data_IF_237710848135
#
_entry.id   IF_237710848135
#
_cell.length_a   1.000
_cell.length_b   1.000
_cell.length_c   1.000
_cell.angle_alpha   90.00
_cell.angle_beta   90.00
_cell.angle_gamma   90.00
#
_symmetry.space_group_name_H-M   'P 1'
#
loop_
_entity.id
_entity.type
_entity.pdbx_description
1 polymer ?
#
# COMPACT_ATOMS: atom_id res chain seq x y z
N UNK A 1 -8.05 15.30 -22.03
CA UNK A 1 -8.69 15.11 -20.48
C UNK A 1 -9.31 16.24 -20.72
N UNK A 2 -10.84 15.94 -19.98
CA UNK A 2 -11.74 16.53 -19.05
C UNK A 2 -11.75 17.04 -18.24
N UNK A 3 -12.12 18.29 -17.59
CA UNK A 3 -11.64 18.98 -16.17
C UNK A 3 -12.19 17.82 -15.10
N UNK A 4 -13.28 16.70 -14.94
CA UNK A 4 -13.44 15.72 -14.50
C UNK A 4 -12.85 14.77 -14.49
N UNK A 5 -12.01 14.23 -15.65
CA UNK A 5 -10.63 13.28 -15.69
C UNK A 5 -9.66 13.58 -15.28
N UNK A 6 -9.00 15.30 -15.09
CA UNK A 6 -8.24 15.66 -14.27
C UNK A 6 -8.08 16.05 -13.38
N UNK A 7 -9.65 15.61 -12.47
CA UNK A 7 -9.83 16.02 -11.01
C UNK A 7 -10.07 14.64 -10.48
N UNK A 8 -10.17 13.63 -11.15
CA UNK A 8 -10.41 12.00 -10.49
C UNK A 8 -7.96 11.58 -10.78
N UNK A 9 -7.79 11.91 -11.94
CA UNK A 9 -6.42 11.54 -12.04
C UNK A 9 -5.21 12.11 -10.89
N UNK A 10 -5.85 13.37 -10.05
CA UNK A 10 -5.02 14.05 -9.62
C UNK A 10 -5.74 13.40 -7.50
N UNK A 11 -7.17 13.72 -7.81
CA UNK A 11 -7.17 13.16 -6.38
C UNK A 11 -7.43 12.35 -5.72
N UNK A 12 -7.41 11.44 -6.90
CA UNK A 12 -7.63 9.71 -6.23
C UNK A 12 -6.43 9.32 -5.95
N UNK A 13 -5.11 9.10 -6.77
CA UNK A 13 -3.77 9.42 -6.24
C UNK A 13 -3.42 10.44 -4.80
N UNK A 14 -4.02 11.50 -4.75
CA UNK A 14 -3.60 12.38 -3.74
C UNK A 14 -4.21 11.81 -3.08
N UNK A 15 -5.47 11.34 -2.40
CA UNK A 15 -5.95 10.62 -1.20
C UNK A 15 -5.12 9.59 -0.99
N UNK A 16 -4.86 8.64 -1.54
CA UNK A 16 -4.39 7.33 -2.07
C UNK A 16 -2.56 7.71 -0.88
N UNK A 17 -1.81 8.74 -1.32
CA UNK A 17 -0.53 9.16 -0.78
C UNK A 17 -1.28 9.26 0.76
N UNK A 18 -1.69 10.45 1.16
CA UNK A 18 -1.90 11.05 2.24
C UNK A 18 -2.53 9.99 3.40
N UNK A 19 -2.79 8.60 2.49
CA UNK A 19 -3.65 7.49 3.12
C UNK A 19 -2.46 6.84 3.43
N UNK A 20 -1.53 6.71 2.72
CA UNK A 20 -0.53 5.67 2.86
C UNK A 20 0.52 6.31 3.78
N UNK A 21 0.53 7.21 3.97
CA UNK A 21 1.60 8.44 5.21
C UNK A 21 0.98 8.40 6.19
N UNK A 22 -0.30 8.19 6.46
CA UNK A 22 -1.56 8.04 7.45
C UNK A 22 -0.63 6.59 8.23
N UNK A 23 -0.84 5.63 7.41
CA UNK A 23 -0.81 4.38 7.83
C UNK A 23 0.82 4.26 8.20
N UNK A 24 1.97 4.79 7.43
CA UNK A 24 3.32 4.88 8.07
C UNK A 24 3.03 5.22 9.39
N UNK A 25 2.40 6.61 9.89
CA UNK A 25 2.43 7.20 11.12
C UNK A 25 1.72 6.15 12.04
N UNK A 26 1.26 5.13 11.84
CA UNK A 26 0.30 4.12 12.71
C UNK A 26 -0.65 4.54 12.52
N UNK A 27 -1.28 5.46 12.36
CA UNK A 27 -2.53 6.49 12.24
C UNK A 27 -3.85 5.43 11.18
N UNK A 28 -4.42 4.91 12.08
CA UNK A 28 -5.65 4.39 11.09
C UNK A 28 -5.28 2.90 10.46
N UNK A 29 -4.48 1.92 11.33
CA UNK A 29 -4.21 0.64 11.31
C UNK A 29 -5.58 -0.08 11.02
N UNK A 30 -6.80 0.10 11.85
CA UNK A 30 -8.01 0.23 12.21
C UNK A 30 -9.03 -0.70 10.96
N UNK A 31 -8.03 0.42 9.84
CA UNK A 31 -8.85 -0.14 8.43
C UNK A 31 -8.14 -0.41 7.34
N UNK A 32 -7.06 -1.61 8.20
CA UNK A 32 -6.18 -2.12 7.02
C UNK A 32 -7.28 -3.71 7.57
N UNK A 33 -8.04 -3.71 6.57
CA UNK A 33 -8.83 -5.09 6.52
C UNK A 33 -8.07 -6.34 7.18
N UNK A 34 -6.96 -6.62 6.23
CA UNK A 34 -5.58 -7.78 6.65
C UNK A 34 -5.35 -7.63 8.62
N UNK A 35 -5.29 -6.30 9.11
CA UNK A 35 -5.65 -6.27 10.51
C UNK A 35 -6.70 -6.62 11.11
N UNK A 36 -7.88 -6.13 10.43
CA UNK A 36 -8.75 -6.20 11.41
C UNK A 36 -9.63 -7.51 11.71
N UNK A 37 -9.38 -8.50 10.26
CA UNK A 37 -8.96 -10.00 10.23
C UNK A 37 -8.32 -11.01 10.82
N UNK A 38 -7.21 -10.46 11.37
CA UNK A 38 -6.12 -11.37 12.51
C UNK A 38 -6.75 -11.40 13.71
N UNK A 39 -6.83 -12.73 14.22
CA UNK A 39 -6.66 -12.74 15.75
C UNK A 39 -5.68 -12.56 16.37
N UNK A 40 -6.13 -12.04 18.02
CA UNK A 40 -5.67 -11.43 18.59
C UNK A 40 -3.62 -12.12 18.93
N UNK A 41 -3.86 -13.34 19.05
CA UNK A 41 -2.80 -14.11 19.11
C UNK A 41 -1.43 -13.50 17.82
N UNK A 42 -2.35 -13.80 16.95
CA UNK A 42 -1.34 -13.38 15.31
C UNK A 42 -1.15 -12.16 15.62
N UNK A 43 -1.89 -10.99 15.97
CA UNK A 43 -1.33 -9.86 15.87
C UNK A 43 -0.51 -9.56 16.74
N UNK A 44 -0.37 -10.29 18.30
CA UNK A 44 0.55 -10.17 19.25
C UNK A 44 1.93 -10.39 18.47
N UNK A 45 1.90 -11.24 17.47
CA UNK A 45 3.17 -12.14 16.97
C UNK A 45 3.54 -11.35 15.97
N UNK A 46 2.87 -10.32 15.75
CA UNK A 46 3.48 -8.94 14.49
C UNK A 46 4.47 -7.63 15.08
N UNK A 47 5.25 -7.20 14.63
CA UNK A 47 5.61 -5.71 15.12
C UNK A 47 5.05 -5.19 13.92
N UNK A 48 3.51 -4.57 14.46
CA UNK A 48 2.86 -3.04 14.58
C UNK A 48 3.48 -2.27 13.01
N UNK A 49 4.40 -1.62 14.25
CA UNK A 49 5.23 -0.73 13.86
C UNK A 49 5.94 -0.53 12.25
N UNK A 50 6.50 -1.92 11.99
CA UNK A 50 7.16 -2.67 11.08
C UNK A 50 6.53 -2.97 9.56
N UNK A 51 5.36 -3.43 9.98
CA UNK A 51 4.66 -3.54 9.09
C UNK A 51 3.31 -2.50 8.75
N UNK A 52 3.26 -1.56 9.52
CA UNK A 52 2.57 -0.48 9.03
C UNK A 52 3.70 0.97 7.81
N UNK A 53 4.93 0.73 8.87
CA UNK A 53 5.52 1.06 7.76
C UNK A 53 6.20 0.30 6.13
N UNK A 54 6.00 -0.89 6.01
CA UNK A 54 5.64 -1.51 4.92
C UNK A 54 4.43 -1.27 4.39
N UNK A 55 3.56 -1.20 4.39
CA UNK A 55 2.34 -1.30 3.74
C UNK A 55 1.91 -0.05 3.54
N UNK A 56 2.40 1.38 4.36
CA UNK A 56 2.60 2.83 4.55
C UNK A 56 3.13 3.37 3.04
N UNK A 57 4.39 2.24 2.60
CA UNK A 57 5.19 3.15 1.41
C UNK A 57 4.76 2.44 0.35
N UNK A 58 4.02 1.14 0.56
CA UNK A 58 3.68 0.15 -0.55
C UNK A 58 2.25 0.96 -1.28
N UNK A 59 1.18 1.57 -0.12
CA UNK A 59 0.30 2.41 -0.36
C UNK A 59 0.69 3.86 -1.10
N UNK A 60 1.73 4.92 -0.61
CA UNK A 60 2.11 5.78 -1.40
C UNK A 60 2.75 5.59 -2.82
N UNK A 61 3.74 4.30 -2.88
CA UNK A 61 3.75 3.74 -4.59
C UNK A 61 2.89 3.34 -5.56
N UNK A 62 1.67 2.75 -4.36
CA UNK A 62 0.05 2.96 -5.40
C UNK A 62 -0.52 3.89 -5.72
N UNK A 63 -0.62 4.99 -5.07
CA UNK A 63 -0.98 6.20 -5.24
C UNK A 63 0.14 6.64 -6.71
N UNK A 64 1.19 6.66 -7.23
CA UNK A 64 1.70 6.59 -7.73
C UNK A 64 1.40 5.98 -9.22
N UNK A 65 1.52 4.56 -8.87
CA UNK A 65 0.91 3.97 -9.60
C UNK A 65 -0.46 4.33 -10.09
N UNK A 66 -1.54 4.80 -9.67
CA UNK A 66 -2.76 5.30 -9.67
C UNK A 66 -2.70 6.16 -10.74
N UNK A 67 -2.18 7.33 -10.52
CA UNK A 67 -2.00 8.49 -11.17
C UNK A 67 -1.33 7.98 -12.77
N UNK A 68 -0.23 7.25 -13.00
CA UNK A 68 -0.26 6.70 -14.02
C UNK A 68 -1.12 5.77 -14.78
N UNK A 69 -1.72 4.71 -14.02
CA UNK A 69 -2.75 4.38 -15.00
C UNK A 69 -3.41 5.06 -14.85
N UNK A 70 -4.27 6.28 -14.36
CA UNK A 70 -5.49 7.14 -14.47
C UNK A 70 -4.72 7.86 -15.63
N UNK A 71 -3.56 8.44 -15.73
CA UNK A 71 -2.95 9.44 -16.89
C UNK A 71 -3.06 8.61 -18.08
N UNK A 72 -2.24 7.46 -17.90
CA UNK A 72 -2.61 6.71 -19.27
C UNK A 72 -3.57 6.38 -20.35
N UNK A 73 -4.86 6.12 -18.93
CA UNK A 73 -6.18 5.71 -19.27
C UNK A 73 -6.66 6.51 -20.05
N UNK A 74 -6.75 8.19 -19.21
CA UNK A 74 -7.59 9.30 -20.18
C UNK A 74 -7.08 9.86 -21.39
N UNK A 75 -5.54 9.54 -21.64
CA UNK A 75 -4.39 10.26 -22.58
C UNK A 75 -4.71 8.53 -23.85
N UNK A 76 -4.99 7.33 -23.98
CA UNK A 76 -5.56 6.62 -24.22
C UNK A 76 -3.83 6.13 -25.15
N UNK A 77 -3.13 5.65 -23.96
CA UNK A 77 -1.57 6.02 -23.56
C UNK A 77 -1.06 4.51 -23.12
N UNK A 78 -1.08 2.95 -24.15
CA UNK A 78 -0.87 1.92 -23.11
C UNK A 78 -0.08 1.46 -22.84
N UNK A 79 1.14 2.54 -22.67
CA UNK A 79 2.89 2.15 -22.09
C UNK A 79 2.68 3.04 -20.83
N UNK A 80 2.00 3.70 -20.76
CA UNK A 80 1.45 4.31 -19.38
C UNK A 80 0.52 3.61 -18.49
N UNK A 81 -0.49 3.46 -19.24
CA UNK A 81 -1.14 2.52 -18.33
C UNK A 81 -0.73 1.27 -18.07
N UNK A 82 -0.11 0.90 -18.49
CA UNK A 82 0.70 -0.80 -18.67
C UNK A 82 1.50 -0.85 -17.01
N UNK A 83 2.53 0.49 -17.23
CA UNK A 83 3.50 1.22 -16.45
C UNK A 83 2.81 0.73 -14.89
N UNK A 84 1.74 1.65 -14.84
CA UNK A 84 1.18 2.01 -13.58
C UNK A 84 0.51 0.65 -13.15
N UNK A 85 -0.12 -0.11 -14.03
CA UNK A 85 -0.57 -0.95 -13.32
C UNK A 85 0.32 -2.71 -12.76
N UNK A 86 1.96 -2.35 -13.70
CA UNK A 86 3.15 -2.97 -13.47
C UNK A 86 3.11 -2.55 -11.90
N UNK A 87 3.00 -1.71 -11.76
CA UNK A 87 3.90 -0.75 -10.53
C UNK A 87 2.60 -1.23 -9.55
N UNK A 88 1.46 -0.80 -9.45
CA UNK A 88 0.89 -1.13 -8.44
C UNK A 88 0.57 -3.41 -8.25
N UNK A 89 0.57 -3.74 -9.23
CA UNK A 89 0.76 -5.57 -9.00
C UNK A 89 2.14 -5.56 -8.36
N UNK A 90 3.07 -5.15 -8.49
CA UNK A 90 4.46 -4.52 -8.03
C UNK A 90 4.54 -4.43 -6.74
N UNK A 91 3.99 -3.37 -5.86
CA UNK A 91 3.65 -3.32 -4.74
C UNK A 91 3.25 -4.15 -4.01
N UNK A 92 1.78 -5.06 -4.57
CA UNK A 92 0.99 -5.65 -3.70
C UNK A 92 2.00 -6.77 -3.74
N UNK A 93 2.11 -7.36 -4.57
CA UNK A 93 3.01 -8.80 -4.20
C UNK A 93 4.24 -8.32 -3.66
N UNK A 94 4.83 -7.57 -3.10
CA UNK A 94 6.04 -6.89 -2.10
C UNK A 94 5.44 -6.91 -0.98
N UNK A 95 4.10 -6.34 -1.09
CA UNK A 95 3.80 -6.31 0.55
C UNK A 95 3.24 -7.58 1.05
N UNK A 96 3.54 -8.47 0.41
CA UNK A 96 2.95 -10.12 0.91
C UNK A 96 4.03 -10.71 0.77
N UNK A 97 5.21 -11.16 -0.06
CA UNK A 97 6.79 -11.59 0.11
C UNK A 97 7.45 -10.75 1.16
N UNK A 98 7.39 -9.29 1.95
CA UNK A 98 8.03 -8.63 2.43
C UNK A 98 8.51 -9.69 4.00
N UNK A 99 7.16 -9.39 4.06
CA UNK A 99 7.08 -10.12 5.57
C UNK A 99 7.22 -11.54 5.97
N UNK A 100 6.82 -11.92 4.61
CA UNK A 100 7.06 -13.73 4.83
C UNK A 100 8.77 -14.00 4.71
N UNK A 101 9.20 -13.35 3.81
CA UNK A 101 10.85 -13.32 3.79
C UNK A 101 11.75 -12.97 5.01
N UNK A 102 11.44 -12.18 5.27
CA UNK A 102 11.89 -10.95 6.72
C UNK A 102 10.97 -11.39 7.40
N UNK A 103 10.60 -12.33 8.17
CA UNK A 103 9.90 -12.64 9.11
C UNK A 103 10.63 -11.79 10.64
N UNK A 104 11.89 -12.17 10.75
CA UNK A 104 12.68 -11.23 12.00
C UNK A 104 12.01 -10.05 12.52
N UNK A 105 12.16 -9.65 11.08
CA UNK A 105 11.91 -7.92 11.24
C UNK A 105 10.37 -7.57 11.86
N UNK A 106 9.29 -8.37 11.21
CA UNK A 106 8.10 -7.70 11.03
C UNK A 106 7.11 -9.02 12.12
N UNK A 107 7.87 -9.75 12.54
CA UNK A 107 7.44 -11.04 13.65
C UNK A 107 8.12 -10.25 14.62
N UNK A 108 7.47 -10.15 16.09
CA UNK A 108 7.83 -10.26 17.54
C UNK A 108 7.61 -11.95 17.72
N UNK A 109 9.28 -12.55 18.01
CA UNK A 109 9.50 -13.41 18.40
C UNK A 109 9.71 -13.16 19.78
N UNK A 110 8.70 -13.79 20.36
CA UNK A 110 8.88 -14.16 22.01
C UNK A 110 9.77 -14.50 22.02
N UNK A 111 10.83 -14.29 22.53
CA UNK A 111 12.03 -14.87 23.64
C UNK A 111 11.28 -15.76 24.53
N UNK A 112 10.80 -17.09 24.13
CA UNK A 112 10.28 -17.70 25.75
C UNK A 112 11.58 -18.92 25.96
N UNK A 113 12.26 -17.93 26.53
CA UNK A 113 13.03 -18.46 27.62
C UNK A 113 12.48 -18.32 29.13
#
# INVERSE_FOLDING_TARGET
>A
MSIFEYTLTLVIPLAAVIWGVNIYHQKGTRFLAGWNTMSKEEKAAYNEAALCHLYGRCVVFCGIGAFLLLYGSFNYNDYILCAGLGIIALMVILSIIIPKINSKKYMKYESKY
#
